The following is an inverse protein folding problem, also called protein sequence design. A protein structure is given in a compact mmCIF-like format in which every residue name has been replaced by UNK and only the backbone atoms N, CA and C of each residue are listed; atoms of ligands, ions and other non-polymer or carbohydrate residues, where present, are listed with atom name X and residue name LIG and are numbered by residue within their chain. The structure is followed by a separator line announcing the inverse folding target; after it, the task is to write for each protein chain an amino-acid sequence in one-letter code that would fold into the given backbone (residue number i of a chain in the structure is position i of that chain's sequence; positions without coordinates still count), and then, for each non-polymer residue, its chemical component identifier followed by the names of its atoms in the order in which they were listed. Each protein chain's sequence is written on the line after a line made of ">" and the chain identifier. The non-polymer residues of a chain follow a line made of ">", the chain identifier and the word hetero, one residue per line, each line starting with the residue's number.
data_IF_483228380491
#
_entry.id   IF_483228380491
#
_cell.length_a   1.000
_cell.length_b   1.000
_cell.length_c   1.000
_cell.angle_alpha   90.00
_cell.angle_beta   90.00
_cell.angle_gamma   90.00
#
_symmetry.space_group_name_H-M   'P 1'
#
loop_
_entity.id
_entity.type
_entity.pdbx_description
1 polymer ?
#
# COMPACT_ATOMS: atom_id res chain seq x y z
N UNK A 1 15.40 -19.98 6.40
CA UNK A 1 14.98 -19.57 5.21
C UNK A 1 14.70 -17.85 5.15
N UNK A 2 15.66 -17.50 3.97
CA UNK A 2 15.98 -16.06 3.71
C UNK A 2 15.02 -15.41 3.99
N UNK A 3 14.38 -14.20 4.89
CA UNK A 3 13.64 -13.02 4.71
C UNK A 3 14.16 -12.67 3.51
N UNK A 4 12.90 -12.56 2.79
CA UNK A 4 13.40 -11.37 1.67
C UNK A 4 13.29 -9.96 2.38
N UNK A 5 14.61 -9.64 2.12
CA UNK A 5 14.68 -8.27 2.90
C UNK A 5 13.57 -7.02 2.14
N UNK A 6 12.44 -7.11 2.27
CA UNK A 6 11.59 -5.91 1.87
C UNK A 6 12.06 -4.48 2.05
N UNK A 7 12.17 -3.54 1.53
CA UNK A 7 12.58 -2.16 1.41
C UNK A 7 11.72 -1.21 2.32
N UNK A 8 12.11 -0.59 4.03
CA UNK A 8 11.29 -0.22 4.99
C UNK A 8 11.23 1.26 4.23
N UNK A 9 10.01 1.98 4.04
CA UNK A 9 9.67 3.16 3.68
C UNK A 9 8.42 3.38 4.99
N UNK A 10 8.74 4.41 5.71
CA UNK A 10 7.82 5.53 6.73
C UNK A 10 7.85 6.75 5.81
N UNK A 11 6.33 6.84 5.77
CA UNK A 11 5.46 8.42 5.36
C UNK A 11 4.70 8.81 6.81
N UNK A 12 4.45 9.90 6.38
CA UNK A 12 3.44 10.96 7.16
C UNK A 12 2.07 10.93 6.76
N UNK A 13 1.06 10.65 7.31
CA UNK A 13 -0.20 10.78 7.47
C UNK A 13 -1.24 11.71 8.30
N UNK A 14 -2.10 12.53 7.77
CA UNK A 14 -3.44 12.26 8.76
C UNK A 14 -3.85 11.20 9.23
N UNK A 15 -3.89 11.20 10.76
CA UNK A 15 -4.36 10.11 12.00
C UNK A 15 -5.85 10.04 11.37
N UNK A 16 -6.86 9.87 10.59
CA UNK A 16 -8.00 9.40 9.79
C UNK A 16 -7.62 8.88 8.73
N UNK A 17 -6.32 9.20 8.38
CA UNK A 17 -6.13 8.30 7.03
C UNK A 17 -5.38 6.94 7.80
N UNK A 18 -4.92 6.56 9.00
CA UNK A 18 -3.99 5.92 9.34
C UNK A 18 -5.60 4.37 9.82
N UNK A 19 -6.28 5.06 10.86
CA UNK A 19 -7.46 4.94 11.01
C UNK A 19 -8.58 3.99 9.91
N UNK A 20 -8.50 4.98 8.81
CA UNK A 20 -9.28 3.78 7.62
C UNK A 20 -8.37 2.90 7.20
N UNK A 21 -7.04 3.14 7.02
CA UNK A 21 -6.33 1.78 6.65
C UNK A 21 -6.10 1.02 7.14
N UNK A 22 -5.93 1.10 9.10
CA UNK A 22 -6.49 -0.30 9.83
C UNK A 22 -7.86 -0.86 9.63
N UNK A 23 -8.51 0.05 9.90
CA UNK A 23 -10.10 -0.53 9.48
C UNK A 23 -10.32 -1.25 8.42
N UNK A 24 -9.73 -1.04 6.78
CA UNK A 24 -9.70 -1.56 5.82
C UNK A 24 -8.72 -3.03 5.85
N UNK A 25 -8.05 -3.08 6.66
CA UNK A 25 -6.64 -4.21 6.66
C UNK A 25 -7.92 -5.23 7.68
N UNK A 26 -8.53 -4.98 8.38
CA UNK A 26 -8.78 -5.59 9.65
C UNK A 26 -10.15 -6.41 8.58
N UNK A 27 -11.08 -5.46 7.99
CA UNK A 27 -11.86 -5.91 7.36
C UNK A 27 -11.71 -7.07 6.48
N UNK A 28 -10.49 -7.01 5.54
CA UNK A 28 -9.53 -8.12 4.64
C UNK A 28 -8.74 -9.34 5.41
N UNK A 29 -8.86 -9.37 6.69
CA UNK A 29 -8.17 -10.21 7.34
C UNK A 29 -6.65 -10.33 6.80
N UNK A 30 -5.94 -8.97 6.77
CA UNK A 30 -4.80 -8.93 6.01
C UNK A 30 -3.93 -7.77 6.88
N UNK A 31 -2.42 -7.85 6.70
CA UNK A 31 -2.35 -6.65 7.99
C UNK A 31 -1.54 -5.00 7.19
N UNK A 32 -1.45 -4.21 7.84
CA UNK A 32 -1.63 -2.91 7.04
C UNK A 32 -0.51 -2.79 6.18
N UNK A 33 0.66 -3.12 6.44
CA UNK A 33 2.08 -3.54 5.50
C UNK A 33 1.27 -4.52 4.22
N UNK A 34 0.70 -5.41 4.03
CA UNK A 34 0.22 -6.35 2.97
C UNK A 34 -1.09 -5.22 2.25
N UNK A 35 -2.06 -4.28 2.96
CA UNK A 35 -2.74 -3.64 2.28
C UNK A 35 -1.78 -2.41 1.71
N UNK A 36 -1.33 -1.89 2.23
CA UNK A 36 -0.46 -0.62 1.67
C UNK A 36 0.69 -1.02 0.31
N UNK A 37 1.22 -2.22 0.11
CA UNK A 37 1.95 -3.16 -0.60
C UNK A 37 0.83 -3.13 -2.05
N UNK A 38 -0.45 -3.70 -1.23
CA UNK A 38 -1.18 -4.22 -3.11
C UNK A 38 -1.78 -2.85 -3.81
N UNK A 39 -2.18 -1.36 -2.43
CA UNK A 39 -2.79 -0.12 -2.98
C UNK A 39 -1.43 -0.02 -3.43
N UNK A 40 -0.61 0.51 -3.20
CA UNK A 40 0.59 1.26 -3.52
C UNK A 40 1.13 0.87 -5.45
N UNK A 41 0.49 -0.99 -5.26
CA UNK A 41 1.45 -1.69 -6.39
C UNK A 41 0.42 -0.97 -7.46
N UNK A 42 -0.97 -1.79 -7.16
CA UNK A 42 -2.44 -0.75 -8.07
C UNK A 42 -2.37 0.35 -8.56
N UNK A 43 -1.90 1.27 -7.18
CA UNK A 43 -1.75 2.75 -8.25
C UNK A 43 -0.33 3.49 -9.09
N UNK A 44 1.12 2.32 -8.90
CA UNK A 44 1.78 2.29 -9.61
C UNK A 44 1.15 1.33 -11.15
N UNK A 45 0.49 0.75 -11.38
CA UNK A 45 0.08 0.37 -12.26
C UNK A 45 -0.36 1.25 -13.31
N UNK A 46 -1.38 1.68 -12.63
CA UNK A 46 -2.47 2.54 -13.01
C UNK A 46 -2.10 4.29 -13.71
N UNK A 47 -1.04 4.33 -12.79
CA UNK A 47 -0.51 5.55 -13.52
C UNK A 47 0.67 5.15 -14.39
N UNK A 48 1.45 4.25 -15.07
CA UNK A 48 2.17 3.77 -15.90
C UNK A 48 1.10 3.44 -17.05
N UNK A 49 -0.16 3.30 -16.61
CA UNK A 49 -1.38 2.98 -17.79
C UNK A 49 -1.61 4.55 -18.39
N UNK A 50 -1.96 5.28 -17.79
CA UNK A 50 -2.48 6.76 -17.47
C UNK A 50 -0.91 7.59 -18.65
N UNK A 51 0.09 7.31 -18.32
CA UNK A 51 1.43 7.72 -19.39
C UNK A 51 1.58 7.58 -20.69
N UNK A 52 1.25 5.83 -20.60
CA UNK A 52 1.64 5.93 -22.28
C UNK A 52 1.00 6.29 -23.58
N UNK A 53 -0.49 7.20 -23.23
CA UNK A 53 -1.41 7.50 -24.25
C UNK A 53 -0.96 8.81 -24.63
N UNK A 54 0.00 9.54 -24.00
CA UNK A 54 0.53 10.88 -24.58
C UNK A 54 1.47 11.08 -25.53
#
# INVERSE_FOLDING_TARGET
>A
MAATKKAKITFTCPHEVRDKLESLAKRENRTLSNLVEKLVMDAILDSEQSRETT
#
